data_IF_652277826199
#
_entry.id   IF_652277826199
#
_cell.length_a   1.000
_cell.length_b   1.000
_cell.length_c   1.000
_cell.angle_alpha   90.00
_cell.angle_beta   90.00
_cell.angle_gamma   90.00
#
_symmetry.space_group_name_H-M   'P 1'
#
loop_
_entity.id
_entity.type
_entity.pdbx_description
1 polymer ?
#
# COMPACT_ATOMS: atom_id res chain seq x y z
N UNK A 1 1.61 5.77 -19.20
CA UNK A 1 1.82 7.29 -18.92
C UNK A 1 1.76 7.38 -17.43
N UNK A 2 3.21 7.78 -17.07
CA UNK A 2 3.19 8.03 -15.87
C UNK A 2 2.94 8.70 -14.53
N UNK A 3 2.35 8.57 -13.37
CA UNK A 3 1.86 9.41 -13.20
C UNK A 3 2.92 10.76 -12.22
N UNK A 4 2.90 12.12 -12.66
CA UNK A 4 3.69 12.64 -12.22
C UNK A 4 2.91 14.02 -10.70
N UNK A 5 2.11 13.72 -10.89
CA UNK A 5 0.69 14.60 -9.51
C UNK A 5 0.76 14.16 -8.56
N UNK A 6 1.11 15.28 -7.67
CA UNK A 6 0.87 15.13 -5.77
C UNK A 6 0.30 16.39 -5.38
N UNK A 7 -0.27 16.01 -4.53
CA UNK A 7 -0.72 17.00 -3.32
C UNK A 7 0.56 17.03 -1.91
N UNK A 8 0.39 18.29 -2.11
CA UNK A 8 1.33 18.67 -0.53
C UNK A 8 0.32 19.29 0.18
N UNK A 9 0.36 18.22 1.67
CA UNK A 9 -0.71 18.84 2.69
C UNK A 9 -0.20 20.36 3.76
N UNK A 10 -0.63 20.93 4.07
CA UNK A 10 -0.70 21.74 4.81
C UNK A 10 -1.74 21.73 6.15
N UNK A 11 -1.08 21.38 6.98
CA UNK A 11 -2.70 20.67 8.48
C UNK A 11 -2.99 22.17 9.33
N UNK A 12 -4.15 22.12 9.63
CA UNK A 12 -5.02 22.74 10.56
C UNK A 12 -4.50 22.12 11.66
N UNK A 13 -3.79 23.09 12.86
CA UNK A 13 -3.33 22.67 14.10
C UNK A 13 -4.27 22.57 15.11
N UNK A 14 -5.02 21.37 15.30
CA UNK A 14 -5.65 20.98 16.58
C UNK A 14 -5.17 19.36 16.71
N UNK A 15 -3.75 19.14 17.17
CA UNK A 15 -3.35 18.71 18.50
C UNK A 15 -3.36 19.45 20.00
N UNK A 16 -4.02 18.90 20.64
CA UNK A 16 -3.59 19.46 21.61
C UNK A 16 -2.27 19.14 22.57
N UNK A 17 -1.03 20.34 22.26
CA UNK A 17 -0.21 19.96 22.98
C UNK A 17 -0.24 20.93 24.13
N UNK A 18 -0.47 20.59 25.26
CA UNK A 18 -0.48 21.07 26.59
C UNK A 18 0.07 21.79 26.73
N UNK A 19 0.31 23.34 26.54
CA UNK A 19 1.09 24.44 26.80
C UNK A 19 1.06 24.50 28.10
N UNK A 20 1.99 24.66 29.35
CA UNK A 20 1.70 24.81 30.69
C UNK A 20 1.58 25.87 30.75
N UNK A 21 0.40 26.87 31.07
CA UNK A 21 0.29 27.92 31.40
C UNK A 21 0.13 27.59 32.74
N UNK A 22 1.32 28.75 33.23
CA UNK A 22 1.80 29.02 34.91
C UNK A 22 0.57 30.43 35.14
N UNK A 23 0.15 30.08 35.74
CA UNK A 23 -1.47 31.36 36.23
C UNK A 23 -0.77 31.45 37.69
N UNK A 24 -0.90 32.47 38.31
CA UNK A 24 -0.53 32.51 39.91
C UNK A 24 -1.88 32.32 40.45
N UNK A 25 -1.10 32.03 41.67
CA UNK A 25 -2.37 31.97 42.97
C UNK A 25 -2.23 33.18 43.74
N UNK A 26 -3.57 33.46 43.98
CA UNK A 26 -3.29 32.86 45.71
C UNK A 26 -4.84 32.44 46.07
N UNK A 27 -4.51 31.62 47.41
CA UNK A 27 -5.33 31.97 48.51
C UNK A 27 -6.47 31.32 48.66
N UNK A 28 -6.66 30.11 49.76
CA UNK A 28 -7.33 30.02 50.89
C UNK A 28 -8.86 28.87 50.76
N UNK A 29 -8.35 28.12 51.51
CA UNK A 29 -9.36 27.16 52.86
C UNK A 29 -10.16 26.11 51.72
N UNK A 30 -9.80 24.97 52.15
CA UNK A 30 -10.05 23.74 53.02
C UNK A 30 -11.83 23.10 52.35
N UNK A 31 -11.98 21.76 52.65
CA UNK A 31 -12.14 20.67 52.21
C UNK A 31 -13.04 20.25 52.35
N UNK A 32 -14.09 19.08 51.27
CA UNK A 32 -15.05 18.21 51.53
C UNK A 32 -14.44 16.70 51.11
N UNK A 33 -14.31 16.24 52.07
CA UNK A 33 -14.03 14.63 51.75
C UNK A 33 -15.38 14.28 51.58
N UNK A 34 -15.20 13.15 50.49
CA UNK A 34 -16.74 12.11 51.07
C UNK A 34 -16.26 10.80 50.17
N UNK A 35 -15.88 9.55 50.45
CA UNK A 35 -15.87 8.49 50.38
C UNK A 35 -15.97 7.65 49.47
N UNK A 36 -14.89 6.49 49.49
CA UNK A 36 -14.85 5.46 48.93
C UNK A 36 -15.91 4.40 48.38
N UNK A 37 -16.31 3.57 47.09
CA UNK A 37 -17.05 2.53 47.20
C UNK A 37 -16.17 1.54 46.41
N UNK A 38 -16.00 0.00 47.30
CA UNK A 38 -14.93 -0.34 46.23
C UNK A 38 -15.87 -1.95 45.42
N UNK A 39 -15.30 -2.46 44.67
CA UNK A 39 -15.77 -3.71 44.12
C UNK A 39 -17.09 -4.03 43.21
N UNK A 40 -16.74 -4.73 42.02
CA UNK A 40 -16.58 -6.40 41.96
C UNK A 40 -16.68 -6.70 40.80
N UNK A 41 -15.88 -8.33 40.74
CA UNK A 41 -15.28 -8.59 39.83
C UNK A 41 -16.55 -9.74 39.87
N UNK A 42 -16.57 -10.09 38.39
CA UNK A 42 -17.59 -11.39 38.24
C UNK A 42 -17.82 -11.54 36.07
N UNK A 43 -16.90 -12.20 35.62
CA UNK A 43 -16.94 -13.93 34.96
C UNK A 43 -18.22 -14.10 34.96
N UNK A 44 -18.03 -14.36 33.17
CA UNK A 44 -18.91 -15.70 32.46
C UNK A 44 -20.20 -15.74 32.88
N UNK A 45 -21.04 -15.96 31.68
CA UNK A 45 -21.72 -17.12 31.76
C UNK A 45 -21.78 -17.28 29.81
N UNK A 46 -21.60 -18.15 29.18
CA UNK A 46 -21.91 -18.41 27.52
C UNK A 46 -23.60 -19.52 27.96
N UNK A 47 -24.28 -18.99 26.92
CA UNK A 47 -24.96 -19.95 26.33
C UNK A 47 -24.99 -19.98 24.97
N UNK A 48 -25.49 -21.34 24.03
CA UNK A 48 -25.57 -22.38 24.12
C UNK A 48 -26.59 -23.34 23.81
N UNK A 49 -26.07 -23.80 22.85
CA UNK A 49 -27.22 -25.46 21.96
C UNK A 49 -28.14 -24.95 21.14
N UNK A 50 -27.93 -25.57 19.98
CA UNK A 50 -28.84 -26.32 19.26
C UNK A 50 -28.59 -26.40 17.44
N UNK A 51 -29.21 -27.36 16.92
CA UNK A 51 -29.29 -29.27 17.43
C UNK A 51 -28.75 -29.64 15.64
N UNK A 52 -28.57 -30.32 15.36
CA UNK A 52 -28.26 -31.65 14.65
C UNK A 52 -28.46 -31.66 13.37
N UNK A 53 -29.02 -32.71 12.46
CA UNK A 53 -28.01 -34.21 12.26
C UNK A 53 -27.70 -34.33 10.94
N UNK A 54 -26.08 -35.33 10.91
CA UNK A 54 -25.95 -36.40 10.31
C UNK A 54 -26.90 -37.16 9.15
N UNK A 55 -26.72 -37.59 8.15
CA UNK A 55 -26.51 -38.87 7.72
C UNK A 55 -25.47 -38.43 6.93
N UNK A 56 -23.94 -39.44 6.86
CA UNK A 56 -23.67 -41.15 6.10
C UNK A 56 -24.07 -41.53 4.77
N UNK A 57 -23.49 -41.36 4.29
CA UNK A 57 -23.62 -42.81 3.09
C UNK A 57 -22.44 -43.25 2.59
N UNK A 58 -22.44 -44.63 2.57
CA UNK A 58 -20.76 -45.23 2.52
C UNK A 58 -20.67 -46.00 1.32
N UNK A 59 -19.78 -45.78 0.84
CA UNK A 59 -18.91 -47.02 -0.62
C UNK A 59 -19.35 -46.81 -1.94
N UNK A 60 -18.71 -47.16 -2.68
CA UNK A 60 -17.40 -48.21 -2.85
C UNK A 60 -16.55 -47.34 -4.46
N UNK A 61 -15.91 -48.07 -4.57
CA UNK A 61 -15.10 -48.14 -6.09
C UNK A 61 -15.13 -47.24 -7.20
N UNK A 62 -13.87 -46.55 -7.52
CA UNK A 62 -13.36 -46.91 -9.16
C UNK A 62 -11.81 -47.19 -9.02
N UNK A 63 -11.67 -48.14 -9.14
CA UNK A 63 -10.29 -48.45 -9.70
C UNK A 63 -9.78 -48.13 -11.20
N UNK A 64 -9.20 -47.19 -11.50
CA UNK A 64 -8.74 -46.97 -13.08
C UNK A 64 -7.04 -46.67 -12.45
N UNK A 65 -6.23 -47.81 -12.57
CA UNK A 65 -5.90 -48.16 -14.13
C UNK A 65 -4.73 -47.85 -14.50
N UNK A 66 -3.13 -48.39 -14.43
CA UNK A 66 -1.92 -48.43 -14.99
C UNK A 66 -1.70 -46.85 -16.32
N UNK A 67 -0.65 -46.35 -15.23
CA UNK A 67 0.31 -45.84 -15.61
C UNK A 67 1.47 -45.90 -15.07
N UNK A 68 2.32 -46.95 -16.25
CA UNK A 68 3.37 -47.21 -16.50
C UNK A 68 4.44 -47.62 -15.55
N UNK A 69 4.34 -48.92 -15.30
CA UNK A 69 5.85 -49.44 -14.09
C UNK A 69 7.06 -49.87 -15.66
N UNK A 70 7.57 -48.11 -14.96
CA UNK A 70 9.01 -48.35 -15.58
C UNK A 70 9.83 -49.37 -14.65
N UNK A 71 10.94 -50.16 -14.97
CA UNK A 71 11.66 -51.05 -14.39
C UNK A 71 12.68 -50.88 -13.77
N UNK A 72 12.72 -51.24 -12.24
CA UNK A 72 13.95 -50.87 -11.05
C UNK A 72 14.56 -49.77 -11.10
N UNK A 73 14.28 -49.51 -9.83
CA UNK A 73 14.34 -48.51 -8.67
C UNK A 73 14.06 -48.72 -7.54
N UNK A 74 15.35 -50.27 -7.23
CA UNK A 74 15.53 -50.48 -5.67
C UNK A 74 16.14 -49.22 -5.03
N UNK A 75 15.66 -48.27 -5.25
CA UNK A 75 16.13 -46.76 -4.66
C UNK A 75 16.07 -47.09 -2.72
N UNK A 76 17.25 -47.35 -2.04
CA UNK A 76 17.57 -47.23 -0.28
C UNK A 76 16.81 -46.43 -0.25
N UNK A 77 16.21 -47.05 1.14
CA UNK A 77 15.54 -45.85 1.94
C UNK A 77 15.82 -44.49 2.50
N UNK A 78 17.44 -44.34 2.43
CA UNK A 78 18.28 -43.21 2.11
C UNK A 78 17.76 -42.24 0.96
N UNK A 79 17.61 -43.02 -0.12
CA UNK A 79 17.59 -42.25 -1.43
C UNK A 79 16.12 -41.88 -1.75
N UNK A 80 15.28 -42.57 -0.84
CA UNK A 80 14.04 -42.19 -1.00
C UNK A 80 13.80 -40.50 -0.11
N UNK A 81 14.48 -40.84 1.13
CA UNK A 81 14.82 -39.75 2.27
C UNK A 81 15.68 -38.62 1.34
N UNK A 82 16.48 -38.59 0.80
CA UNK A 82 17.30 -37.56 -0.14
C UNK A 82 16.30 -36.94 -0.72
N UNK A 83 14.97 -37.92 -1.74
CA UNK A 83 14.29 -36.97 -2.50
C UNK A 83 12.99 -36.55 -2.39
N UNK A 84 13.13 -37.09 -1.29
CA UNK A 84 11.61 -36.20 -0.10
C UNK A 84 12.04 -34.93 0.28
N UNK A 85 13.10 -34.60 0.77
CA UNK A 85 13.90 -33.80 1.48
C UNK A 85 14.13 -32.59 0.34
N UNK A 86 14.77 -32.95 -0.42
CA UNK A 86 14.81 -32.32 -2.16
C UNK A 86 13.70 -31.69 -2.55
N UNK A 87 12.78 -32.38 -2.53
CA UNK A 87 11.35 -32.30 -3.11
C UNK A 87 10.96 -30.94 -2.10
N UNK A 88 10.79 -31.36 -0.64
CA UNK A 88 10.72 -30.18 0.37
C UNK A 88 11.16 -29.00 0.37
N UNK A 89 12.60 -29.15 0.18
CA UNK A 89 13.62 -27.58 -0.24
C UNK A 89 12.92 -27.17 -1.35
N UNK A 90 12.65 -28.09 -2.51
CA UNK A 90 12.40 -27.08 -3.57
C UNK A 90 11.25 -26.32 -3.60
N UNK A 91 10.11 -27.04 -3.07
CA UNK A 91 8.55 -26.71 -2.59
C UNK A 91 8.78 -25.20 -2.01
N UNK A 92 9.98 -25.23 -0.81
CA UNK A 92 9.79 -24.13 -0.21
C UNK A 92 10.41 -22.36 -0.38
N UNK A 93 11.56 -23.20 -1.92
CA UNK A 93 12.45 -21.82 -2.35
C UNK A 93 11.61 -21.79 -3.83
N UNK A 94 10.53 -22.66 -4.05
CA UNK A 94 9.83 -22.30 -5.46
C UNK A 94 8.40 -21.09 -4.50
N UNK A 95 7.78 -21.50 -3.64
CA UNK A 95 7.02 -20.72 -2.73
C UNK A 95 7.50 -19.28 -2.20
N UNK A 96 8.55 -19.12 -1.69
CA UNK A 96 9.19 -18.16 -1.80
C UNK A 96 9.75 -17.23 -2.55
N UNK A 97 10.57 -17.80 -3.63
CA UNK A 97 10.77 -17.09 -5.06
C UNK A 97 8.99 -16.53 -5.60
N UNK A 98 8.23 -17.28 -5.36
CA UNK A 98 7.00 -16.83 -6.04
C UNK A 98 6.26 -15.50 -5.06
N UNK A 99 6.23 -15.61 -3.46
CA UNK A 99 6.32 -14.44 -2.71
C UNK A 99 7.42 -13.17 -3.32
N UNK A 100 8.02 -13.52 -3.23
CA UNK A 100 9.09 -12.21 -3.69
C UNK A 100 9.45 -11.94 -5.05
N UNK A 101 9.11 -12.57 -6.02
CA UNK A 101 8.52 -12.10 -7.20
C UNK A 101 7.24 -11.39 -7.23
N UNK A 102 6.22 -12.04 -6.59
CA UNK A 102 4.58 -11.51 -6.59
C UNK A 102 5.13 -9.54 -5.89
N UNK A 103 6.01 -9.90 -5.33
CA UNK A 103 6.45 -8.38 -4.27
C UNK A 103 6.87 -6.91 -4.92
N UNK A 104 8.19 -8.25 -5.79
CA UNK A 104 8.37 -7.31 -7.07
C UNK A 104 7.93 -6.96 -8.30
N UNK A 105 7.21 -7.21 -8.40
CA UNK A 105 6.25 -6.83 -9.34
C UNK A 105 5.19 -5.78 -9.07
N UNK A 106 4.61 -6.04 -7.74
CA UNK A 106 4.01 -5.06 -7.12
C UNK A 106 4.29 -3.77 -6.97
N UNK A 107 5.62 -4.08 -6.38
CA UNK A 107 6.39 -3.19 -5.83
C UNK A 107 7.48 -2.13 -6.93
N UNK A 108 7.41 -2.50 -8.21
CA UNK A 108 7.60 -1.64 -9.51
C UNK A 108 6.59 -1.59 -9.90
N UNK A 109 5.51 -1.53 -10.27
CA UNK A 109 4.26 -0.93 -10.71
C UNK A 109 4.00 0.45 -10.13
N UNK A 110 4.29 0.39 -8.58
CA UNK A 110 4.47 2.16 -8.11
C UNK A 110 5.64 2.45 -8.15
N UNK A 111 5.45 4.05 -9.32
CA UNK A 111 6.54 4.65 -8.58
C UNK A 111 6.62 5.10 -7.15
N UNK A 112 8.09 5.22 -6.96
CA UNK A 112 8.33 5.98 -5.22
C UNK A 112 7.55 6.65 -5.02
N UNK A 113 6.82 6.96 -4.24
CA UNK A 113 6.01 8.12 -3.66
C UNK A 113 7.29 8.92 -2.87
N UNK A 114 7.19 10.09 -3.77
CA UNK A 114 8.40 10.96 -2.78
C UNK A 114 7.44 10.85 -1.67
N UNK A 115 8.94 10.83 -0.67
CA UNK A 115 8.26 11.05 0.93
C UNK A 115 8.79 12.66 1.46
N UNK A 116 9.62 12.88 0.81
CA UNK A 116 9.97 14.57 1.82
C UNK A 116 9.67 16.03 0.49
N UNK A 117 9.88 17.00 1.29
CA UNK A 117 9.61 18.42 0.62
C UNK A 117 11.25 18.47 -0.76
N UNK A 118 12.29 18.02 0.75
CA UNK A 118 13.75 17.77 -0.19
C UNK A 118 13.75 17.03 -1.61
N UNK A 119 13.10 15.91 -1.26
CA UNK A 119 12.89 15.41 -2.45
C UNK A 119 11.94 15.71 -3.73
N UNK A 120 10.93 16.62 -3.06
CA UNK A 120 10.43 17.37 -4.51
C UNK A 120 10.94 18.39 -4.59
N UNK A 121 12.10 19.43 -3.93
CA UNK A 121 12.68 20.12 -4.25
C UNK A 121 13.71 19.40 -5.37
N UNK A 122 14.15 18.48 -5.27
CA UNK A 122 15.09 17.50 -6.53
C UNK A 122 14.71 17.30 -7.37
N UNK A 123 13.46 16.89 -7.37
CA UNK A 123 12.58 15.95 -8.56
C UNK A 123 12.18 16.86 -9.98
N UNK A 124 11.77 16.44 -10.79
CA UNK A 124 11.61 17.18 -12.35
C UNK A 124 10.06 17.31 -12.17
N UNK A 125 9.40 17.55 -11.20
CA UNK A 125 7.84 17.92 -10.91
C UNK A 125 8.06 19.06 -10.32
N UNK A 126 7.21 20.29 -11.29
CA UNK A 126 6.63 21.42 -10.85
C UNK A 126 5.54 21.65 -9.86
N UNK A 127 5.53 22.95 -8.87
CA UNK A 127 5.19 23.32 -8.10
C UNK A 127 3.93 24.41 -8.65
N UNK A 128 3.07 23.70 -8.85
CA UNK A 128 1.97 24.60 -9.47
C UNK A 128 0.60 25.74 -8.27
N UNK A 129 1.36 26.81 -8.41
CA UNK A 129 0.19 27.37 -7.26
C UNK A 129 -0.37 28.61 -8.15
N UNK A 130 -1.59 29.25 -7.65
CA UNK A 130 -2.13 30.36 -7.70
C UNK A 130 -1.39 31.55 -7.64
N UNK A 131 -1.30 32.24 -8.77
CA UNK A 131 -0.86 33.54 -8.61
C UNK A 131 -0.82 34.85 -7.28
N UNK A 132 -2.07 34.54 -6.64
CA UNK A 132 -2.80 35.11 -5.64
C UNK A 132 -1.97 34.47 -4.22
N UNK A 133 -1.22 33.73 -4.08
CA UNK A 133 -0.69 32.90 -2.97
C UNK A 133 0.56 32.86 -3.30
N UNK A 134 1.46 33.46 -4.61
CA UNK A 134 2.58 33.38 -4.54
C UNK A 134 3.72 33.87 -3.68
N UNK A 135 3.34 35.02 -3.12
CA UNK A 135 3.71 36.04 -1.89
C UNK A 135 4.09 35.40 -0.65
N UNK A 136 2.93 34.17 -0.13
CA UNK A 136 3.17 33.41 0.69
C UNK A 136 3.98 32.15 0.17
N UNK A 137 4.01 31.43 -0.13
CA UNK A 137 5.28 30.60 -0.72
C UNK A 137 6.20 31.48 -0.77
N UNK A 138 6.55 32.34 -1.57
CA UNK A 138 7.87 33.36 -1.41
C UNK A 138 8.31 33.43 -0.08
N UNK A 139 7.66 33.49 0.61
CA UNK A 139 8.01 33.45 2.15
C UNK A 139 8.34 32.26 3.38
N UNK A 140 7.90 30.96 2.65
CA UNK A 140 8.08 29.92 3.43
C UNK A 140 9.19 29.33 3.42
N UNK A 141 10.23 29.11 1.45
CA UNK A 141 10.93 28.77 1.15
C UNK A 141 11.62 28.59 0.09
N UNK A 142 13.20 30.00 0.04
CA UNK A 142 13.48 30.03 -1.02
C UNK A 142 13.75 28.83 -2.80
N UNK A 143 14.23 27.43 -1.79
CA UNK A 143 14.42 26.38 -2.64
C UNK A 143 12.82 25.96 -3.27
N UNK A 144 11.69 25.67 -3.01
CA UNK A 144 10.39 25.82 -3.51
C UNK A 144 10.04 26.71 -4.86
N UNK A 145 10.25 27.86 -4.65
CA UNK A 145 10.15 28.95 -5.35
C UNK A 145 10.87 29.04 -6.96
N UNK A 146 12.42 28.21 -6.70
CA UNK A 146 12.64 27.95 -7.94
C UNK A 146 12.24 26.80 -9.05
N UNK A 147 10.58 26.44 -8.59
CA UNK A 147 10.37 25.34 -8.81
C UNK A 147 8.41 25.59 -9.09
N UNK A 148 8.29 27.18 -8.87
CA UNK A 148 7.06 27.67 -8.49
C UNK A 148 6.73 28.00 -10.10
N UNK A 149 5.73 27.38 -10.50
CA UNK A 149 4.74 27.14 -11.83
C UNK A 149 3.95 28.48 -11.25
N UNK A 150 3.88 29.79 -11.83
CA UNK A 150 2.16 30.59 -11.63
C UNK A 150 1.52 29.42 -12.64
N UNK A 151 0.32 29.35 -12.36
CA UNK A 151 -0.84 29.23 -13.48
C UNK A 151 -2.33 29.46 -12.41
N UNK A 152 -2.70 29.87 -13.53
CA UNK A 152 -3.87 30.01 -12.81
C UNK A 152 -5.11 28.59 -12.87
N UNK A 153 -5.12 28.74 -11.25
CA UNK A 153 -5.55 27.04 -11.07
C UNK A 153 -7.03 26.89 -11.20
N UNK A 154 -7.46 27.19 -12.37
CA UNK A 154 -9.07 26.44 -13.27
C UNK A 154 -9.17 25.67 -11.93
N UNK A 155 -10.42 25.18 -12.21
CA UNK A 155 -10.97 24.36 -10.93
C UNK A 155 -10.32 22.98 -11.68
N UNK A 156 -9.87 22.39 -12.55
CA UNK A 156 -9.03 21.09 -13.04
C UNK A 156 -7.68 20.82 -12.56
N UNK A 157 -7.37 20.00 -12.00
CA UNK A 157 -6.15 19.23 -11.64
C UNK A 157 -4.89 19.08 -13.20
N UNK A 158 -3.89 20.03 -13.21
CA UNK A 158 -3.50 19.47 -14.42
C UNK A 158 -2.57 18.32 -14.20
N UNK A 159 -2.11 17.42 -15.06
CA UNK A 159 -1.25 16.57 -14.76
C UNK A 159 0.36 16.89 -15.05
N UNK A 160 0.93 16.76 -14.09
CA UNK A 160 2.83 16.70 -14.09
C UNK A 160 2.88 17.97 -12.68
N UNK A 161 1.79 18.10 -12.13
CA UNK A 161 1.64 19.13 -10.83
C UNK A 161 1.10 18.82 -9.78
N UNK A 162 2.49 19.22 -9.30
CA UNK A 162 2.25 19.35 -7.65
C UNK A 162 1.69 20.50 -7.23
N UNK A 163 0.93 19.95 -6.27
CA UNK A 163 -0.37 21.59 -5.79
C UNK A 163 -0.12 21.43 -4.20
N UNK A 164 -0.43 22.33 -3.69
CA UNK A 164 -0.11 22.43 -2.16
C UNK A 164 -1.66 22.75 -1.58
N UNK A 165 -2.36 21.91 -0.84
CA UNK A 165 -3.85 21.93 -0.08
C UNK A 165 -3.96 22.16 1.62
N UNK A 166 -4.86 22.28 1.91
CA UNK A 166 -5.35 22.20 3.65
C UNK A 166 -5.56 20.28 3.52
N UNK A 167 -4.56 19.82 4.56
CA UNK A 167 -4.92 18.47 5.15
C UNK A 167 -6.32 17.84 4.80
N UNK A 168 -7.28 18.62 4.99
CA UNK A 168 -8.49 18.52 5.21
C UNK A 168 -8.83 17.96 3.88
N UNK A 169 -8.72 19.06 2.51
CA UNK A 169 -9.29 19.14 1.56
C UNK A 169 -8.30 17.92 0.66
N UNK A 170 -6.94 17.73 0.88
CA UNK A 170 -6.58 16.83 0.11
C UNK A 170 -6.71 15.43 1.01
N UNK A 171 -7.08 15.13 2.13
CA UNK A 171 -7.67 13.90 2.44
C UNK A 171 -8.84 13.16 1.73
N UNK A 172 -9.82 14.73 1.50
CA UNK A 172 -11.43 14.36 1.19
C UNK A 172 -11.06 13.96 -0.46
N UNK A 173 -10.13 14.83 -1.41
CA UNK A 173 -9.71 14.79 -2.40
C UNK A 173 -9.29 13.71 -2.67
N UNK A 174 -8.27 12.78 -2.18
CA UNK A 174 -7.49 11.40 -2.02
C UNK A 174 -8.32 10.42 -2.07
N UNK A 175 -9.28 10.91 -1.44
CA UNK A 175 -10.63 9.37 -1.07
C UNK A 175 -11.88 9.15 -2.05
N UNK A 176 -11.52 10.42 -2.50
CA UNK A 176 -13.02 10.77 -3.55
C UNK A 176 -12.67 10.15 -5.06
N UNK A 177 -13.76 9.80 -6.30
CA UNK A 177 -13.89 9.16 -6.97
C UNK A 177 -12.85 9.99 -7.77
N UNK A 178 -12.82 11.59 -8.11
CA UNK A 178 -12.77 12.21 -8.82
C UNK A 178 -10.84 12.02 -8.55
N UNK A 179 -10.42 11.32 -8.21
CA UNK A 179 -9.34 11.01 -8.04
C UNK A 179 -8.62 9.74 -8.98
N UNK A 180 -9.44 8.79 -9.27
CA UNK A 180 -9.40 7.87 -9.78
C UNK A 180 -9.35 8.51 -11.10
N UNK A 181 -8.15 7.72 -11.79
CA UNK A 181 -8.48 7.53 -13.53
C UNK A 181 -9.23 6.67 -14.30
N UNK A 182 -10.14 7.19 -14.93
CA UNK A 182 -10.93 6.23 -15.71
C UNK A 182 -10.19 5.01 -16.13
N UNK A 183 -9.17 5.35 -16.55
CA UNK A 183 -8.54 4.89 -17.87
C UNK A 183 -7.54 3.41 -17.19
N UNK A 184 -7.00 3.70 -16.11
CA UNK A 184 -6.19 3.05 -14.97
C UNK A 184 -6.47 2.36 -14.05
N UNK A 185 -7.87 2.49 -13.34
CA UNK A 185 -8.37 2.91 -11.84
C UNK A 185 -7.74 3.19 -10.96
N UNK A 186 -6.23 3.85 -11.28
CA UNK A 186 -5.39 4.09 -10.25
C UNK A 186 -5.36 5.91 -9.70
N UNK A 187 -5.04 6.08 -8.40
CA UNK A 187 -5.17 7.80 -7.71
C UNK A 187 -3.82 8.46 -8.33
N UNK A 188 -4.46 9.20 -8.99
CA UNK A 188 -4.04 10.73 -9.89
C UNK A 188 -2.53 11.22 -8.74
N UNK A 189 -3.71 11.30 -7.57
CA UNK A 189 -3.03 12.20 -6.69
C UNK A 189 -2.91 11.72 -5.67
N UNK A 190 -1.15 11.67 -5.08
CA UNK A 190 -0.94 11.22 -3.57
C UNK A 190 -0.84 12.29 -2.42
N UNK A 191 -1.19 12.37 -1.32
CA UNK A 191 -0.31 13.19 -0.35
C UNK A 191 1.20 12.68 0.34
N UNK A 192 1.66 14.15 0.50
CA UNK A 192 2.95 13.68 0.63
C UNK A 192 2.98 13.58 1.76
N UNK A 193 4.20 12.81 2.85
CA UNK A 193 3.73 12.34 3.98
C UNK A 193 4.45 13.86 5.14
N UNK A 194 5.81 14.01 4.60
CA UNK A 194 5.80 15.97 5.22
C UNK A 194 5.07 16.62 4.74
N UNK A 195 4.40 17.52 5.79
CA UNK A 195 4.12 18.31 6.03
C UNK A 195 4.59 19.98 5.52
N UNK A 196 4.53 20.58 4.62
CA UNK A 196 4.75 22.09 4.43
C UNK A 196 4.26 22.89 5.28
N UNK A 197 3.41 23.33 6.02
CA UNK A 197 3.33 24.15 7.01
C UNK A 197 1.94 23.59 8.01
N UNK A 198 2.21 23.73 9.36
CA UNK A 198 0.83 24.02 9.88
C UNK A 198 0.25 25.44 9.69
N UNK A 199 -1.10 25.52 9.54
CA UNK A 199 -1.83 26.56 9.81
C UNK A 199 -3.03 26.43 11.01
N UNK A 200 -3.31 27.15 11.53
CA UNK A 200 -4.10 27.11 12.73
C UNK A 200 -5.54 27.69 12.26
N UNK A 201 -6.91 27.23 12.29
CA UNK A 201 -8.22 28.02 11.85
C UNK A 201 -8.46 28.44 12.49
N UNK A 202 -8.25 29.85 12.82
CA UNK A 202 -9.32 30.69 13.49
C UNK A 202 -10.24 30.96 13.28
N UNK A 203 -11.54 31.68 14.66
CA UNK A 203 -12.69 31.92 14.39
C UNK A 203 -12.55 33.48 14.62
N UNK A 204 -12.72 34.48 13.81
CA UNK A 204 -12.58 35.93 13.60
C UNK A 204 -14.26 36.29 13.95
N UNK A 205 -14.35 37.41 15.10
CA UNK A 205 -15.28 37.70 15.79
C UNK A 205 -14.75 39.41 15.69
N UNK A 206 -16.21 40.27 15.59
CA UNK A 206 -15.26 41.51 16.09
C UNK A 206 -15.41 42.20 17.23
N UNK A 207 -14.57 42.52 17.34
CA UNK A 207 -13.78 43.33 19.02
C UNK A 207 -14.58 43.58 20.11
N UNK A 208 -16.19 44.11 19.57
CA UNK A 208 -16.66 44.47 20.38
C UNK A 208 -17.91 43.17 20.50
N UNK A 209 -17.88 41.92 19.85
CA UNK A 209 -19.07 41.38 20.27
C UNK A 209 -19.39 40.19 21.55
N UNK A 210 -20.04 40.77 22.45
CA UNK A 210 -20.43 39.83 23.05
C UNK A 210 -20.19 38.27 23.60
N UNK A 211 -20.37 37.84 22.12
CA UNK A 211 -20.17 35.89 21.79
C UNK A 211 -18.66 35.69 21.93
N UNK A 212 -17.78 36.64 21.86
CA UNK A 212 -16.24 35.90 21.70
C UNK A 212 -16.20 35.21 23.25
N UNK A 213 -16.43 36.16 24.37
CA UNK A 213 -16.64 35.36 25.59
C UNK A 213 -17.29 33.66 25.85
N UNK A 214 -18.50 34.02 25.32
CA UNK A 214 -19.64 32.42 25.25
C UNK A 214 -18.73 31.63 24.31
N UNK A 215 -18.64 31.90 23.19
CA UNK A 215 -17.56 30.98 22.43
C UNK A 215 -16.35 30.30 22.92
N UNK A 216 -15.86 31.19 23.63
CA UNK A 216 -14.10 30.94 24.11
C UNK A 216 -14.51 29.87 25.23
N UNK A 217 -16.01 30.14 26.04
CA UNK A 217 -15.94 29.09 27.20
C UNK A 217 -16.55 27.88 26.51
N UNK A 218 -17.25 28.11 25.49
CA UNK A 218 -17.71 26.74 24.64
C UNK A 218 -17.02 26.01 23.81
N UNK A 219 -15.94 26.57 23.08
CA UNK A 219 -14.70 26.14 23.01
C UNK A 219 -13.75 24.79 23.93
N UNK A 220 -13.76 25.78 24.77
CA UNK A 220 -12.85 24.87 25.83
C UNK A 220 -13.39 23.77 26.34
N UNK A 221 -14.67 24.22 26.46
CA UNK A 221 -15.31 23.35 26.62
C UNK A 221 -15.71 21.70 25.88
N UNK A 222 -15.96 22.28 24.64
CA UNK A 222 -15.82 21.33 23.57
C UNK A 222 -14.70 20.20 23.64
N UNK A 223 -13.12 21.09 23.19
CA UNK A 223 -12.26 20.63 22.80
C UNK A 223 -12.13 19.97 24.35
N UNK A 224 -11.86 20.41 25.38
CA UNK A 224 -11.40 19.58 26.99
C UNK A 224 -12.28 18.26 26.98
N UNK A 225 -14.02 18.31 26.50
CA UNK A 225 -14.70 16.85 26.32
C UNK A 225 -14.51 15.90 25.66
N UNK A 226 -13.07 15.99 24.42
CA UNK A 226 -12.98 15.26 23.68
C UNK A 226 -14.28 15.06 22.18
N UNK A 227 -15.30 16.06 22.43
CA UNK A 227 -16.10 15.91 21.63
C UNK A 227 -16.06 16.12 20.31
N UNK A 228 -15.24 17.35 20.44
CA UNK A 228 -14.01 17.36 19.10
C UNK A 228 -13.68 16.51 18.20
N UNK A 229 -12.82 15.91 19.35
CA UNK A 229 -12.30 14.78 18.53
C UNK A 229 -12.97 13.90 17.97
N UNK A 230 -13.56 13.08 19.15
CA UNK A 230 -14.89 12.06 18.27
C UNK A 230 -15.31 12.40 17.11
N UNK A 231 -16.18 13.58 17.33
CA UNK A 231 -16.92 13.85 15.98
C UNK A 231 -15.54 13.95 14.41
N UNK A 232 -15.11 14.23 14.79
CA UNK A 232 -13.59 15.05 13.54
C UNK A 232 -13.48 13.01 13.29
N UNK A 233 -13.02 12.61 14.45
CA UNK A 233 -12.55 10.72 14.13
C UNK A 233 -13.67 10.46 13.56
N UNK A 234 -15.24 10.66 13.44
CA UNK A 234 -16.34 10.10 13.11
C UNK A 234 -16.39 10.72 11.66
N UNK A 235 -16.50 11.41 11.62
CA UNK A 235 -16.53 12.43 10.01
C UNK A 235 -15.39 11.52 9.14
N UNK A 236 -14.30 11.42 9.60
CA UNK A 236 -13.37 11.02 8.20
C UNK A 236 -13.38 9.51 8.39
N UNK A 237 -13.81 9.04 9.47
CA UNK A 237 -13.93 7.31 9.51
C UNK A 237 -15.00 7.17 8.13
N UNK A 238 -16.12 8.35 8.10
CA UNK A 238 -17.04 8.04 7.04
C UNK A 238 -16.69 8.14 5.80
N UNK A 239 -15.44 8.92 5.35
CA UNK A 239 -14.70 9.10 4.14
C UNK A 239 -14.12 8.24 4.03
N UNK A 240 -12.88 7.60 4.63
CA UNK A 240 -12.43 7.07 4.51
C UNK A 240 -12.54 5.79 4.68
N UNK A 241 -14.00 4.74 5.52
CA UNK A 241 -14.48 3.53 4.71
C UNK A 241 -15.37 3.90 3.74
N UNK A 242 -15.11 4.40 3.07
CA UNK A 242 -15.81 4.27 1.21
C UNK A 242 -15.16 3.61 0.63
N UNK A 243 -15.15 2.54 0.57
CA UNK A 243 -15.09 1.11 -0.69
C UNK A 243 -13.38 1.73 -1.51
N UNK A 244 -12.63 1.96 -1.05
CA UNK A 244 -11.53 1.92 -1.77
C UNK A 244 -11.52 1.23 -3.01
N UNK A 245 -12.13 1.02 -4.52
CA UNK A 245 -12.48 0.16 -5.30
C UNK A 245 -10.60 -0.07 -4.94
N UNK A 246 -10.42 -1.43 -4.36
CA UNK A 246 -9.07 -1.86 -4.69
C UNK A 246 -8.43 -1.57 -6.11
N UNK A 247 -7.88 -1.05 -6.50
CA UNK A 247 -7.06 -0.89 -7.93
C UNK A 247 -6.79 -2.07 -8.15
N UNK A 248 -7.26 -2.65 -8.52
CA UNK A 248 -7.28 -4.32 -8.66
C UNK A 248 -5.93 -4.31 -8.39
N UNK A 249 -5.43 -4.91 -8.49
CA UNK A 249 -3.66 -5.13 -8.53
C UNK A 249 -3.37 -6.31 -9.68
N UNK A 250 -4.28 -5.78 -10.97
CA UNK A 250 -4.28 -6.71 -12.34
C UNK A 250 -3.14 -5.92 -12.97
N UNK A 251 -2.30 -7.34 -12.20
CA UNK A 251 -0.68 -7.68 -13.62
C UNK A 251 -1.15 -7.77 -14.84
N UNK A 252 -0.96 -6.20 -15.33
CA UNK A 252 -1.21 -5.82 -17.02
C UNK A 252 -0.29 -7.46 -17.99
N UNK A 253 -0.97 -7.53 -18.93
CA UNK A 253 -0.02 -8.85 -19.68
C UNK A 253 1.49 -8.22 -19.90
N UNK A 254 1.90 -7.12 -19.67
CA UNK A 254 2.85 -6.45 -20.65
C UNK A 254 3.66 -6.48 -18.83
N UNK A 255 3.39 -6.79 -18.32
CA UNK A 255 4.35 -7.16 -17.24
C UNK A 255 4.91 -8.50 -16.98
N UNK A 256 4.37 -9.66 -18.02
CA UNK A 256 4.49 -10.90 -18.03
C UNK A 256 5.90 -10.73 -19.21
N UNK A 257 5.75 -9.75 -20.01
CA UNK A 257 6.50 -10.14 -21.09
C UNK A 257 8.09 -10.28 -21.01
N UNK A 258 8.16 -9.97 -20.27
CA UNK A 258 9.89 -10.22 -19.95
C UNK A 258 10.00 -12.09 -19.30
N UNK A 259 8.78 -12.55 -18.35
CA UNK A 259 8.73 -13.75 -18.26
C UNK A 259 8.75 -14.32 -19.42
N UNK A 260 7.81 -13.98 -20.53
CA UNK A 260 7.79 -14.87 -21.95
C UNK A 260 9.03 -14.69 -22.85
N UNK A 261 9.70 -13.89 -22.46
CA UNK A 261 11.25 -13.87 -23.31
C UNK A 261 11.97 -14.59 -22.66
N UNK A 262 12.03 -14.76 -21.69
CA UNK A 262 12.98 -15.72 -20.75
C UNK A 262 12.88 -17.63 -21.39
N UNK A 263 11.22 -18.00 -20.85
CA UNK A 263 10.77 -18.88 -21.48
C UNK A 263 11.25 -19.04 -23.30
N UNK A 264 10.71 -17.90 -24.24
CA UNK A 264 11.29 -18.16 -25.39
C UNK A 264 12.68 -18.60 -25.81
N UNK A 265 13.71 -17.70 -24.79
CA UNK A 265 15.24 -17.96 -24.62
C UNK A 265 15.16 -19.27 -24.29
N UNK A 266 15.25 -19.89 -23.43
CA UNK A 266 15.31 -21.34 -22.80
C UNK A 266 14.82 -22.47 -24.22
N UNK A 267 13.46 -22.33 -24.41
CA UNK A 267 13.29 -23.07 -25.38
C UNK A 267 14.26 -23.16 -26.74
N UNK A 268 14.67 -22.33 -27.33
CA UNK A 268 15.38 -21.45 -29.08
C UNK A 268 16.87 -22.31 -28.30
N UNK A 269 17.26 -22.56 -26.97
CA UNK A 269 18.71 -22.91 -26.48
C UNK A 269 18.33 -24.15 -26.26
N UNK A 270 17.26 -24.99 -26.01
CA UNK A 270 16.95 -26.36 -25.89
C UNK A 270 16.56 -26.90 -27.37
N UNK A 271 16.19 -26.29 -27.99
CA UNK A 271 16.13 -26.44 -29.47
C UNK A 271 17.40 -27.05 -30.42
N UNK A 272 18.27 -26.01 -29.93
CA UNK A 272 19.99 -25.81 -30.83
C UNK A 272 20.34 -26.88 -30.16
N UNK A 273 20.57 -26.97 -28.83
CA UNK A 273 21.50 -28.52 -28.48
C UNK A 273 21.02 -29.90 -28.63
N UNK A 274 19.38 -29.54 -28.78
CA UNK A 274 18.86 -30.99 -29.64
C UNK A 274 19.19 -31.20 -31.16
N UNK A 275 18.98 -29.93 -32.14
CA UNK A 275 19.89 -29.68 -33.42
C UNK A 275 21.52 -30.43 -33.13
N UNK A 276 22.32 -29.75 -32.84
CA UNK A 276 23.57 -30.42 -32.41
C UNK A 276 23.44 -31.92 -32.52
N UNK A 277 22.56 -32.42 -31.15
CA UNK A 277 23.03 -34.04 -30.36
C UNK A 277 22.41 -34.45 -32.02
N UNK A 278 21.46 -34.39 -32.95
CA UNK A 278 21.15 -35.17 -33.70
C UNK A 278 22.09 -35.08 -34.89
N UNK A 279 22.58 -34.00 -35.02
CA UNK A 279 24.00 -33.80 -35.86
C UNK A 279 25.17 -34.67 -35.95
N UNK A 280 25.29 -34.70 -34.37
CA UNK A 280 26.73 -35.51 -33.72
C UNK A 280 26.36 -36.85 -34.55
N UNK A 281 24.64 -37.13 -33.48
CA UNK A 281 24.33 -39.01 -33.61
C UNK A 281 24.58 -39.27 -35.22
N UNK A 282 24.05 -38.15 -36.32
CA UNK A 282 24.22 -38.91 -37.56
C UNK A 282 25.40 -38.92 -38.03
N UNK A 283 26.93 -38.06 -37.38
CA UNK A 283 27.81 -38.21 -38.18
C UNK A 283 28.67 -39.66 -37.64
N UNK A 284 28.38 -39.77 -36.26
CA UNK A 284 28.44 -40.78 -35.51
C UNK A 284 28.19 -42.40 -36.17
N UNK A 285 26.81 -42.51 -36.51
CA UNK A 285 26.19 -43.57 -37.24
C UNK A 285 26.54 -43.71 -38.84
N UNK A 286 26.93 -42.22 -39.35
CA UNK A 286 27.52 -42.51 -40.70
C UNK A 286 29.32 -42.81 -40.64
N UNK A 287 29.55 -42.63 -39.63
CA UNK A 287 31.25 -43.13 -39.54
C UNK A 287 31.45 -44.47 -39.21
N UNK A 288 30.08 -45.31 -38.11
CA UNK A 288 30.16 -46.87 -37.66
C UNK A 288 29.90 -47.07 -39.02
N UNK A 289 28.73 -46.81 -40.08
CA UNK A 289 28.75 -47.53 -41.12
C UNK A 289 30.37 -47.57 -42.65
N UNK A 290 30.72 -46.62 -42.47
CA UNK A 290 32.15 -46.28 -43.76
C UNK A 290 33.05 -47.49 -43.17
N UNK A 291 33.02 -47.74 -41.50
CA UNK A 291 34.00 -48.32 -41.02
C UNK A 291 33.76 -49.66 -41.18
N UNK A 292 32.44 -50.45 -41.01
CA UNK A 292 31.59 -51.21 -41.32
C UNK A 292 32.11 -51.73 -42.90
N UNK A 293 32.40 -50.67 -43.66
CA UNK A 293 32.44 -50.96 -44.95
C UNK A 293 33.87 -51.37 -45.81
N UNK A 294 34.83 -50.77 -44.85
CA UNK A 294 36.17 -51.07 -44.79
C UNK A 294 36.65 -52.40 -44.21
N UNK A 295 36.08 -52.92 -43.55
CA UNK A 295 36.54 -54.43 -43.00
C UNK A 295 35.34 -55.75 -43.68
N UNK A 296 34.89 -55.95 -44.32
CA UNK A 296 34.26 -56.22 -45.72
C UNK A 296 35.15 -56.34 -47.42
#
# INVERSE_FOLDING_TARGET
MIFKDKLVCARGGVDGEEIPLKSPTPGGKDPVVMSKKAKKKKSTTSHGQGHGPLPSAAGPEDKESSGDSSPEHKLSRLDRFCMLFISIVVFLLCESYLIKMLTFMLDTKYERHLQTIDELIVSDVKFCVDPTEESFFRSIDSGLVSKLLLRNISRELYPNCSYCHTCDWARYFVGSKGNVDPATGFNKFYILKEQLFGNATFHVFMRNDLLVEYFEWFGLRLFGTSIWKHWVDNYWRDITNRPREQASAMLTTQDLITLWRILCYGIAFAFVVLVVEVIMHKKVQLMKMLTLKQNK
#
